data_IF_552180513921
#
_entry.id   IF_552180513921
#
_cell.length_a   1.000
_cell.length_b   1.000
_cell.length_c   1.000
_cell.angle_alpha   90.00
_cell.angle_beta   90.00
_cell.angle_gamma   90.00
#
_symmetry.space_group_name_H-M   'P 1'
#
loop_
_entity.id
_entity.type
_entity.pdbx_description
1 polymer ?
#
# COMPACT_ATOMS: atom_id res chain seq x y z
N UNK A 1 1.76 -5.09 21.63
CA UNK A 1 1.07 -4.22 21.90
C UNK A 1 -0.47 -4.95 22.16
N UNK A 2 -1.61 -4.88 22.74
CA UNK A 2 -2.95 -5.66 23.16
C UNK A 2 -3.96 -4.75 23.23
N UNK A 3 -3.96 -3.69 22.57
CA UNK A 3 -4.87 -2.81 22.28
C UNK A 3 -5.45 -2.36 20.65
N UNK A 4 -6.75 -1.65 20.60
CA UNK A 4 -7.12 -1.58 19.33
C UNK A 4 -6.56 0.02 18.95
N UNK A 5 -5.91 -0.12 17.66
CA UNK A 5 -5.47 1.16 16.90
C UNK A 5 -6.75 2.07 16.37
N UNK A 6 -6.73 3.19 16.86
CA UNK A 6 -7.55 4.18 16.80
C UNK A 6 -7.13 5.76 17.06
N UNK A 7 -7.84 6.60 16.32
CA UNK A 7 -7.60 8.00 16.33
C UNK A 7 -7.06 8.85 16.95
N UNK A 8 -6.24 8.42 18.12
CA UNK A 8 -5.75 9.07 19.51
C UNK A 8 -4.07 8.16 19.28
N UNK A 9 -4.78 6.99 19.44
CA UNK A 9 -3.07 6.08 19.33
C UNK A 9 -2.46 6.03 17.93
N UNK A 10 -2.82 6.54 16.97
CA UNK A 10 -2.28 6.42 15.82
C UNK A 10 -1.21 6.85 15.82
N UNK A 11 -0.86 8.41 15.84
CA UNK A 11 0.43 9.10 15.64
C UNK A 11 1.24 8.56 16.43
N UNK A 12 0.99 7.48 17.15
CA UNK A 12 1.93 7.01 18.15
C UNK A 12 2.50 5.40 17.62
N UNK A 13 1.51 5.02 16.55
CA UNK A 13 1.73 3.80 15.96
C UNK A 13 2.73 3.88 14.63
N UNK A 14 2.30 5.22 13.92
CA UNK A 14 2.94 5.86 12.85
C UNK A 14 3.79 6.13 13.50
N UNK A 15 4.73 6.91 14.42
CA UNK A 15 6.01 7.19 14.77
C UNK A 15 7.06 5.80 15.10
N UNK A 16 6.20 4.94 15.59
CA UNK A 16 6.73 3.74 16.00
C UNK A 16 7.37 3.00 14.91
N UNK A 17 6.26 3.05 13.84
CA UNK A 17 6.85 2.22 12.53
C UNK A 17 7.61 2.83 11.93
N UNK A 18 7.99 4.17 11.54
CA UNK A 18 8.88 4.74 11.38
C UNK A 18 10.41 4.80 11.47
N UNK A 19 10.15 4.91 13.47
CA UNK A 19 11.56 4.70 14.10
C UNK A 19 12.09 3.28 14.02
N UNK A 20 11.09 2.59 13.35
CA UNK A 20 12.09 0.86 13.45
C UNK A 20 12.34 1.05 11.75
N UNK A 21 11.72 1.36 11.09
CA UNK A 21 12.66 1.53 9.35
C UNK A 21 13.62 2.27 9.52
N UNK A 22 13.46 3.29 10.38
CA UNK A 22 14.99 4.44 10.28
C UNK A 22 15.71 3.19 11.21
N UNK A 23 15.36 2.88 12.11
CA UNK A 23 16.92 2.08 13.14
C UNK A 23 17.40 1.09 12.48
N UNK A 24 16.48 0.27 11.94
CA UNK A 24 16.89 -1.30 10.60
C UNK A 24 17.64 -0.46 9.73
N UNK A 25 17.20 0.41 9.22
CA UNK A 25 17.80 0.73 7.68
C UNK A 25 19.30 1.16 8.02
N UNK A 26 19.48 2.01 9.32
CA UNK A 26 20.88 2.35 9.86
C UNK A 26 21.25 1.16 10.39
N UNK A 27 20.67 0.33 10.95
CA UNK A 27 21.48 -0.86 11.37
C UNK A 27 21.99 -1.74 9.94
N UNK A 28 20.95 -1.55 8.52
CA UNK A 28 21.68 -2.37 7.29
C UNK A 28 22.70 -1.63 7.08
N UNK A 29 23.02 -0.13 6.89
CA UNK A 29 23.89 0.69 6.40
C UNK A 29 25.11 -0.15 7.18
N UNK A 30 25.14 0.24 8.73
CA UNK A 30 26.37 0.04 9.42
C UNK A 30 27.04 -1.07 9.40
N UNK A 31 26.09 -2.40 9.10
CA UNK A 31 26.47 -3.55 9.08
C UNK A 31 26.76 -4.04 7.39
N UNK A 32 26.39 -3.45 6.73
CA UNK A 32 26.67 -3.26 5.29
C UNK A 32 28.17 -2.53 5.38
N UNK A 33 28.72 -1.20 5.68
CA UNK A 33 29.84 -0.56 5.72
C UNK A 33 31.01 -1.52 6.48
N UNK A 34 30.44 -2.49 7.40
CA UNK A 34 31.40 -3.01 7.99
C UNK A 34 31.67 -4.28 7.54
N UNK A 35 30.85 -4.67 6.79
CA UNK A 35 31.13 -6.32 6.03
C UNK A 35 31.89 -5.70 4.99
N UNK A 36 31.85 -4.73 3.92
CA UNK A 36 32.64 -3.83 3.16
C UNK A 36 34.11 -3.48 3.91
N UNK A 37 33.99 -2.90 5.17
CA UNK A 37 35.17 -3.01 5.94
C UNK A 37 36.12 -4.52 5.89
N UNK A 38 35.40 -4.78 6.00
CA UNK A 38 36.26 -6.48 5.96
C UNK A 38 36.20 -6.78 4.89
N UNK A 39 36.00 -7.09 3.67
CA UNK A 39 36.27 -7.24 2.23
C UNK A 39 37.28 -6.62 2.42
N UNK A 40 38.08 -5.30 2.63
CA UNK A 40 38.99 -4.44 1.88
C UNK A 40 40.28 -4.68 2.95
N UNK A 41 40.06 -4.55 4.28
CA UNK A 41 41.08 -5.17 5.00
C UNK A 41 41.60 -6.33 5.06
N UNK A 42 41.00 -7.85 4.79
CA UNK A 42 41.35 -9.09 4.37
C UNK A 42 41.71 -9.02 2.72
N UNK A 43 41.99 -7.84 1.59
CA UNK A 43 41.85 -7.73 0.68
C UNK A 43 41.07 -9.09 -0.38
N UNK A 44 39.71 -9.50 0.33
CA UNK A 44 39.37 -10.56 -0.52
C UNK A 44 38.94 -10.35 -1.74
N UNK A 45 39.18 -9.26 -2.94
CA UNK A 45 39.16 -8.97 -4.33
C UNK A 45 40.48 -9.52 -4.84
N UNK A 46 41.39 -9.30 -4.24
CA UNK A 46 42.91 -9.59 -4.89
C UNK A 46 43.54 -11.15 -4.12
N UNK A 47 42.85 -11.89 -3.18
CA UNK A 47 43.15 -12.81 -2.64
C UNK A 47 42.68 -14.25 -3.82
N UNK A 48 43.88 -14.97 -3.73
CA UNK A 48 43.50 -16.17 -4.28
C UNK A 48 43.08 -17.24 -3.59
N UNK A 49 41.46 -17.52 -4.03
CA UNK A 49 41.67 -18.65 -2.91
C UNK A 49 41.81 -20.18 -3.22
N UNK A 50 42.61 -20.64 -2.48
CA UNK A 50 42.32 -22.33 -3.10
C UNK A 50 41.67 -23.33 -2.71
N UNK A 51 40.86 -24.15 -3.63
CA UNK A 51 39.85 -25.06 -3.14
C UNK A 51 40.52 -26.22 -3.12
N UNK A 52 40.37 -27.15 -1.83
CA UNK A 52 41.08 -28.28 -1.98
C UNK A 52 40.33 -29.65 -2.92
N UNK A 53 38.71 -29.45 -2.97
CA UNK A 53 38.73 -30.32 -4.10
C UNK A 53 38.72 -29.77 -5.55
N UNK A 54 39.12 -28.52 -6.24
CA UNK A 54 39.00 -28.80 -7.41
C UNK A 54 40.96 -28.71 -8.09
N UNK A 55 41.65 -28.43 -6.91
CA UNK A 55 43.09 -27.90 -6.96
C UNK A 55 43.30 -27.06 -7.88
N UNK A 56 42.56 -26.27 -8.00
CA UNK A 56 42.60 -24.69 -9.25
C UNK A 56 42.35 -23.14 -7.95
N UNK A 57 43.31 -22.66 -8.44
CA UNK A 57 43.01 -21.42 -8.14
C UNK A 57 41.80 -20.28 -8.49
N UNK A 58 40.42 -20.40 -7.68
CA UNK A 58 39.50 -19.74 -8.01
C UNK A 58 39.59 -18.37 -7.99
N UNK A 59 39.30 -17.68 -9.11
CA UNK A 59 39.73 -16.24 -8.99
C UNK A 59 38.62 -15.69 -8.16
N UNK A 60 38.55 -14.51 -6.77
CA UNK A 60 37.36 -14.29 -6.14
C UNK A 60 36.11 -13.76 -6.56
N UNK A 61 34.80 -14.61 -6.88
CA UNK A 61 33.94 -14.62 -7.71
C UNK A 61 33.08 -13.80 -5.83
N UNK A 62 31.79 -12.85 -6.36
CA UNK A 62 31.24 -12.48 -5.04
C UNK A 62 30.57 -13.92 -4.55
N UNK A 63 30.57 -14.35 -4.88
CA UNK A 63 29.45 -15.78 -4.60
C UNK A 63 30.46 -16.24 -3.53
N UNK A 64 31.73 -16.51 -3.69
CA UNK A 64 32.69 -17.32 -2.67
C UNK A 64 33.28 -16.08 -1.49
N UNK A 65 33.22 -14.85 -1.95
CA UNK A 65 33.57 -14.02 -0.90
C UNK A 65 32.40 -13.76 -0.06
N UNK A 66 30.90 -13.94 -0.49
CA UNK A 66 29.74 -13.86 0.57
C UNK A 66 29.72 -15.45 1.25
N UNK A 67 30.12 -16.45 0.75
CA UNK A 67 30.58 -17.72 1.34
C UNK A 67 31.21 -17.88 2.72
N UNK A 68 32.44 -17.36 2.39
CA UNK A 68 33.61 -16.70 2.93
C UNK A 68 32.98 -15.88 4.05
N UNK A 69 32.65 -15.10 4.15
CA UNK A 69 31.81 -13.99 5.14
C UNK A 69 30.41 -14.75 5.87
N UNK A 70 29.94 -15.39 5.26
CA UNK A 70 29.08 -16.51 6.13
C UNK A 70 29.97 -17.46 6.93
N UNK A 71 30.88 -17.96 6.77
CA UNK A 71 31.57 -19.17 7.35
C UNK A 71 32.25 -18.04 8.49
N UNK A 72 32.92 -17.12 8.40
CA UNK A 72 33.88 -16.44 8.89
C UNK A 72 33.13 -15.55 9.78
N UNK A 73 32.06 -14.71 9.59
CA UNK A 73 30.91 -13.63 9.89
C UNK A 73 29.84 -13.99 9.69
N UNK A 74 29.46 -15.23 10.37
CA UNK A 74 27.86 -15.86 10.42
C UNK A 74 26.79 -14.98 11.17
N UNK A 75 27.59 -14.48 12.10
CA UNK A 75 26.38 -13.69 12.92
C UNK A 75 26.05 -12.22 12.64
N UNK A 76 27.08 -11.90 11.91
CA UNK A 76 27.01 -9.99 11.61
C UNK A 76 26.12 -10.05 9.83
N UNK A 77 26.45 -11.42 9.02
CA UNK A 77 25.41 -11.18 7.83
C UNK A 77 24.27 -11.79 7.98
N UNK A 78 24.20 -12.91 9.37
CA UNK A 78 22.82 -13.37 9.69
C UNK A 78 21.47 -12.07 10.14
N UNK A 79 22.30 -11.28 10.82
CA UNK A 79 21.58 -9.80 11.79
C UNK A 79 21.54 -9.06 10.51
N UNK A 80 22.51 -8.81 9.26
CA UNK A 80 22.24 -7.65 7.91
C UNK A 80 21.55 -8.46 7.37
N UNK A 81 21.06 -9.40 7.19
CA UNK A 81 20.03 -10.00 6.60
C UNK A 81 18.73 -9.78 6.79
N UNK A 82 18.81 -10.29 7.88
CA UNK A 82 17.45 -9.84 8.96
C UNK A 82 17.22 -8.27 9.10
N UNK A 83 17.92 -8.05 9.50
CA UNK A 83 17.56 -6.53 9.26
C UNK A 83 17.06 -5.97 7.92
N UNK A 84 17.64 -6.32 6.54
CA UNK A 84 17.25 -5.92 5.46
C UNK A 84 16.11 -6.40 5.25
N UNK A 85 15.58 -7.66 5.45
CA UNK A 85 14.56 -8.53 5.57
C UNK A 85 13.04 -7.47 6.02
N UNK A 86 13.41 -7.17 7.31
CA UNK A 86 12.68 -6.13 8.13
C UNK A 86 12.74 -5.16 7.84
N UNK A 87 13.68 -4.09 7.29
CA UNK A 87 13.20 -3.18 6.93
C UNK A 87 12.16 -2.96 5.37
N UNK A 88 12.32 -3.55 4.74
CA UNK A 88 12.03 -3.73 3.38
C UNK A 88 9.94 -4.49 3.87
N UNK A 89 9.54 -5.10 4.54
CA UNK A 89 8.41 -5.35 5.06
C UNK A 89 7.97 -4.24 6.40
N UNK A 90 8.76 -3.36 7.36
CA UNK A 90 8.61 -2.46 7.96
C UNK A 90 8.07 -1.27 6.79
N UNK A 91 8.99 -0.77 6.06
CA UNK A 91 9.23 0.00 5.04
C UNK A 91 8.09 -0.14 4.34
N UNK A 92 7.49 -1.16 3.50
CA UNK A 92 6.43 -1.12 2.82
C UNK A 92 5.33 -1.50 3.79
N UNK A 93 4.93 -1.65 5.00
CA UNK A 93 4.04 -1.41 5.73
C UNK A 93 3.72 0.08 6.46
N UNK A 94 5.15 0.83 6.39
CA UNK A 94 5.27 1.97 6.76
C UNK A 94 4.40 3.07 5.66
N UNK A 95 5.08 2.72 4.06
CA UNK A 95 4.48 3.33 3.31
C UNK A 95 3.37 3.46 2.59
N UNK A 96 2.71 2.01 3.24
CA UNK A 96 1.24 2.18 2.74
C UNK A 96 0.63 3.05 4.01
N UNK A 97 0.97 2.71 4.83
CA UNK A 97 0.27 3.36 6.24
C UNK A 97 0.09 5.05 5.58
N UNK A 98 1.42 5.02 5.77
CA UNK A 98 1.89 6.93 4.96
C UNK A 98 0.73 7.26 3.75
N UNK A 99 0.74 6.21 2.64
CA UNK A 99 -0.34 7.12 1.81
C UNK A 99 -1.54 7.05 2.50
N UNK A 100 -1.92 6.00 3.44
CA UNK A 100 -3.48 6.04 3.68
C UNK A 100 -3.55 7.80 4.67
N UNK A 101 -3.09 8.08 5.94
CA UNK A 101 -2.54 9.30 5.91
C UNK A 101 -2.36 10.34 5.35
N UNK A 102 -1.86 10.36 4.15
CA UNK A 102 -1.83 11.76 2.93
C UNK A 102 -3.05 11.96 2.51
N UNK A 103 -3.94 10.40 1.76
CA UNK A 103 -5.16 10.79 1.54
C UNK A 103 -6.35 11.12 2.77
N UNK A 104 -5.91 11.00 3.77
CA UNK A 104 -7.22 11.03 5.48
C UNK A 104 -7.98 10.09 4.70
N UNK A 105 -7.69 8.27 4.68
CA UNK A 105 -8.84 7.53 4.91
C UNK A 105 -8.19 6.47 5.50
N UNK A 106 -9.29 6.11 6.43
CA UNK A 106 -9.16 5.03 7.61
C UNK A 106 -8.61 3.92 6.52
N UNK A 107 -8.24 2.60 6.74
CA UNK A 107 -7.98 1.57 6.24
C UNK A 107 -9.72 1.11 6.17
N UNK A 108 -10.48 1.03 6.55
CA UNK A 108 -12.24 0.80 6.66
C UNK A 108 -13.01 1.23 6.02
N UNK A 109 -12.55 2.50 5.18
CA UNK A 109 -12.89 3.59 4.54
C UNK A 109 -11.95 3.16 3.35
N UNK A 110 -11.31 2.87 2.99
CA UNK A 110 -10.41 2.38 1.72
C UNK A 110 -10.62 1.00 1.08
N UNK A 111 -11.35 0.29 2.25
CA UNK A 111 -12.46 -1.08 2.08
C UNK A 111 -13.33 -0.79 1.05
N UNK A 112 -14.09 0.08 1.67
CA UNK A 112 -15.55 0.66 1.05
C UNK A 112 -15.58 1.10 -0.13
N UNK A 113 -14.70 2.04 -0.34
CA UNK A 113 -14.23 2.81 -1.24
C UNK A 113 -13.73 1.92 -2.55
N UNK A 114 -13.33 0.84 -2.31
CA UNK A 114 -12.19 -0.68 -3.50
C UNK A 114 -13.88 -1.45 -3.59
N UNK A 115 -15.00 -1.80 -2.76
CA UNK A 115 -15.94 -2.46 -2.96
C UNK A 115 -16.66 -1.72 -3.40
N UNK A 116 -16.89 0.19 -3.32
CA UNK A 116 -18.12 0.64 -4.60
C UNK A 116 -17.30 0.77 -5.90
N UNK A 117 -16.27 0.62 -5.50
CA UNK A 117 -15.45 0.83 -7.42
C UNK A 117 -16.05 0.11 -7.86
N UNK A 118 -15.91 -1.45 -7.49
CA UNK A 118 -16.22 -2.90 -8.10
C UNK A 118 -17.02 -2.96 -8.37
N UNK A 119 -18.60 -2.70 -6.91
CA UNK A 119 -19.60 -2.55 -8.11
C UNK A 119 -20.15 -1.49 -8.97
N UNK A 120 -19.37 -0.70 -9.21
CA UNK A 120 -19.85 0.48 -9.90
C UNK A 120 -18.92 0.25 -11.50
N UNK A 121 -17.70 -0.57 -11.68
CA UNK A 121 -17.21 -1.38 -12.42
C UNK A 121 -18.24 -2.63 -12.94
N UNK A 122 -18.74 -3.60 -12.16
CA UNK A 122 -19.38 -4.58 -12.21
C UNK A 122 -20.86 -3.46 -12.96
N UNK A 123 -21.59 -2.91 -13.15
CA UNK A 123 -22.66 -1.94 -13.55
C UNK A 123 -22.47 -2.03 -14.72
N UNK A 124 -21.50 -1.08 -14.65
CA UNK A 124 -21.12 -0.71 -16.17
C UNK A 124 -20.81 -1.71 -17.09
N UNK A 125 -20.10 -2.65 -17.05
CA UNK A 125 -20.12 -3.46 -17.80
C UNK A 125 -21.28 -4.27 -17.68
N UNK A 126 -22.26 -4.64 -17.04
CA UNK A 126 -23.34 -4.45 -17.60
C UNK A 126 -24.15 -4.03 -18.47
N UNK A 127 -24.02 -2.71 -18.31
CA UNK A 127 -24.52 -1.78 -18.93
C UNK A 127 -24.27 -1.69 -20.47
N UNK A 128 -22.76 -1.76 -20.75
CA UNK A 128 -22.50 -1.68 -22.29
C UNK A 128 -22.63 -3.35 -22.80
N UNK A 129 -22.70 -4.37 -22.03
CA UNK A 129 -22.84 -6.09 -22.56
C UNK A 129 -24.75 -5.20 -23.18
N UNK A 130 -25.83 -4.86 -22.51
CA UNK A 130 -26.88 -4.65 -23.03
C UNK A 130 -26.65 -3.73 -23.96
N UNK A 131 -26.26 -2.88 -24.18
CA UNK A 131 -26.17 -1.91 -25.04
C UNK A 131 -25.24 -2.63 -26.57
N UNK A 132 -24.56 -3.17 -26.41
CA UNK A 132 -24.06 -4.34 -27.60
C UNK A 132 -25.03 -5.47 -27.58
N UNK A 133 -25.98 -5.70 -26.69
CA UNK A 133 -26.62 -6.98 -26.83
C UNK A 133 -28.05 -6.56 -27.99
N UNK A 134 -28.24 -5.09 -27.53
CA UNK A 134 -29.49 -4.66 -28.70
C UNK A 134 -28.73 -3.98 -29.68
N UNK A 135 -27.81 -3.37 -29.66
CA UNK A 135 -27.24 -2.79 -30.82
C UNK A 135 -26.86 -4.32 -31.74
N UNK A 136 -26.21 -5.01 -31.62
CA UNK A 136 -26.28 -6.10 -32.31
C UNK A 136 -27.57 -6.75 -32.83
N UNK A 137 -28.97 -6.83 -32.03
CA UNK A 137 -30.15 -7.11 -32.18
C UNK A 137 -30.82 -6.39 -33.18
N UNK A 138 -30.07 -5.39 -33.10
CA UNK A 138 -31.01 -3.86 -34.45
C UNK A 138 -30.44 -4.09 -35.47
N UNK A 139 -28.63 -4.13 -35.53
CA UNK A 139 -28.06 -4.87 -36.69
C UNK A 139 -28.54 -6.27 -37.24
N UNK A 140 -28.77 -7.23 -36.29
CA UNK A 140 -29.29 -8.35 -37.26
C UNK A 140 -30.59 -8.52 -37.45
N UNK A 141 -31.44 -7.36 -37.10
CA UNK A 141 -32.79 -6.97 -37.63
C UNK A 141 -32.79 -6.18 -38.88
N UNK A 142 -31.57 -5.13 -39.07
CA UNK A 142 -31.54 -4.68 -40.55
C UNK A 142 -30.96 -5.30 -41.01
N UNK A 143 -30.43 -6.26 -41.13
CA UNK A 143 -29.28 -7.39 -42.03
C UNK A 143 -30.79 -8.57 -42.69
N UNK A 144 -31.32 -8.53 -41.84
CA UNK A 144 -32.72 -9.60 -41.79
C UNK A 144 -33.49 -8.15 -43.32
N UNK A 145 -33.80 -7.28 -42.74
CA UNK A 145 -34.42 -6.52 -43.42
C UNK A 145 -34.22 -6.35 -45.42
N UNK A 146 -32.09 -6.10 -45.00
CA UNK A 146 -31.21 -5.94 -46.35
C UNK A 146 -31.01 -7.45 -47.22
N UNK A 147 -31.36 -8.45 -46.61
CA UNK A 147 -31.10 -9.65 -47.47
C UNK A 147 -32.16 -10.06 -48.00
N UNK A 148 -33.69 -9.36 -48.77
CA UNK A 148 -33.67 -9.39 -49.75
C UNK A 148 -33.40 -9.06 -51.17
N UNK A 149 -32.24 -8.59 -50.98
CA UNK A 149 -31.57 -8.36 -52.36
C UNK A 149 -30.08 -8.70 -51.96
N UNK A 150 -29.24 -9.93 -52.31
CA UNK A 150 -28.22 -10.16 -52.74
C UNK A 150 -27.07 -10.73 -51.74
N UNK A 151 -26.56 -12.18 -52.21
CA UNK A 151 -25.54 -12.84 -51.88
C UNK A 151 -24.15 -12.20 -51.60
N UNK A 152 -23.11 -12.16 -50.54
CA UNK A 152 -21.92 -12.51 -50.54
C UNK A 152 -21.34 -12.04 -49.08
N UNK A 153 -20.53 -12.77 -48.60
CA UNK A 153 -19.35 -12.74 -47.92
C UNK A 153 -19.57 -11.88 -46.91
N UNK A 154 -19.41 -13.13 -45.91
CA UNK A 154 -18.06 -13.54 -44.60
C UNK A 154 -16.78 -11.90 -44.33
N UNK A 155 -16.90 -11.50 -43.04
CA UNK A 155 -15.77 -11.63 -42.26
C UNK A 155 -15.91 -11.20 -40.57
N UNK A 156 -15.37 -11.94 -39.88
CA UNK A 156 -15.39 -12.01 -38.42
C UNK A 156 -14.67 -10.96 -38.04
N UNK A 157 -15.01 -9.78 -37.47
CA UNK A 157 -13.79 -9.10 -37.05
C UNK A 157 -13.61 -8.90 -34.98
N UNK A 158 -12.93 -9.46 -34.40
CA UNK A 158 -12.86 -9.49 -33.53
C UNK A 158 -12.34 -8.09 -32.81
N UNK A 159 -13.33 -7.04 -32.14
CA UNK A 159 -12.47 -5.71 -32.15
C UNK A 159 -12.47 -5.59 -29.87
N UNK A 160 -11.23 -5.82 -29.74
CA UNK A 160 -10.63 -5.87 -28.22
C UNK A 160 -10.63 -4.03 -28.34
N UNK A 161 -11.54 -3.42 -28.10
CA UNK A 161 -11.47 -2.14 -27.34
C UNK A 161 -11.24 -2.10 -25.84
N UNK A 162 -9.93 -1.97 -25.37
CA UNK A 162 -9.24 -1.85 -24.34
C UNK A 162 -9.29 -0.66 -23.94
N UNK A 163 -10.23 0.23 -24.31
CA UNK A 163 -9.97 1.89 -24.04
C UNK A 163 -10.87 2.47 -23.11
N UNK A 164 -11.47 1.84 -22.02
CA UNK A 164 -12.63 2.64 -21.47
C UNK A 164 -11.90 2.95 -19.79
N UNK A 165 -10.61 2.91 -19.64
CA UNK A 165 -10.25 3.16 -18.20
C UNK A 165 -9.88 4.49 -17.44
N UNK A 166 -10.02 5.29 -18.72
CA UNK A 166 -9.99 6.75 -18.38
C UNK A 166 -11.19 7.44 -17.99
N UNK A 167 -12.29 7.26 -18.46
CA UNK A 167 -13.69 7.72 -18.44
C UNK A 167 -14.31 7.71 -16.74
N UNK A 168 -13.73 6.43 -16.11
CA UNK A 168 -14.17 6.36 -14.67
C UNK A 168 -13.88 6.99 -13.91
N UNK A 169 -13.24 7.95 -13.76
CA UNK A 169 -12.27 8.49 -12.42
C UNK A 169 -13.85 10.07 -12.54
N UNK A 170 -14.77 10.01 -12.90
CA UNK A 170 -15.27 11.14 -13.02
C UNK A 170 -16.49 11.17 -11.93
N UNK A 171 -16.64 9.80 -11.60
CA UNK A 171 -17.86 9.44 -11.42
C UNK A 171 -18.16 9.48 -9.07
N UNK A 172 -16.59 9.18 -9.25
CA UNK A 172 -16.51 9.35 -7.73
C UNK A 172 -16.77 10.46 -6.63
N UNK A 173 -17.62 10.63 -5.66
CA UNK A 173 -17.34 11.63 -4.80
C UNK A 173 -16.06 12.29 -4.45
N UNK A 174 -15.64 13.33 -4.30
CA UNK A 174 -14.63 13.79 -3.88
C UNK A 174 -14.25 13.21 -2.46
N UNK A 175 -13.35 12.93 -2.07
CA UNK A 175 -12.99 12.80 -0.26
C UNK A 175 -13.14 13.76 0.17
N UNK A 176 -14.10 14.06 0.97
CA UNK A 176 -14.76 15.09 1.90
C UNK A 176 -13.46 15.27 3.14
N UNK A 177 -12.81 14.68 3.25
CA UNK A 177 -12.08 14.28 4.55
C UNK A 177 -10.50 14.99 4.23
N UNK A 178 -10.18 14.76 2.79
CA UNK A 178 -8.96 14.86 1.89
C UNK A 178 -8.67 16.94 2.00
N UNK A 179 -7.94 17.22 2.82
CA UNK A 179 -7.08 18.93 2.77
C UNK A 179 -5.84 18.86 1.84
N UNK A 180 -5.84 18.26 1.84
CA UNK A 180 -4.35 18.43 0.78
C UNK A 180 -3.01 17.52 1.88
N UNK A 181 -2.42 16.44 1.47
CA UNK A 181 -1.05 16.09 1.54
C UNK A 181 -0.94 16.18 2.66
N UNK A 182 -0.02 17.95 3.08
CA UNK A 182 0.87 18.11 4.34
C UNK A 182 -0.64 18.36 5.14
N UNK A 183 -1.38 19.01 5.29
CA UNK A 183 -2.60 19.19 5.91
C UNK A 183 -3.28 18.19 6.47
N UNK A 184 -3.03 16.73 5.96
CA UNK A 184 -3.42 15.29 6.63
C UNK A 184 -2.46 14.70 7.29
N UNK A 185 -1.50 14.94 7.03
CA UNK A 185 -0.52 14.42 7.48
C UNK A 185 -0.03 14.93 8.91
N UNK A 186 -0.31 16.93 9.01
CA UNK A 186 -0.78 17.31 9.94
C UNK A 186 -1.60 16.99 11.23
N UNK A 187 -2.73 16.84 10.07
CA UNK A 187 -3.96 16.11 11.19
C UNK A 187 -3.28 15.04 12.25
N UNK A 188 -3.11 14.12 11.50
CA UNK A 188 -2.52 12.80 12.31
C UNK A 188 -1.98 13.01 12.95
N UNK A 189 -0.66 13.79 13.03
CA UNK A 189 0.75 14.25 13.78
C UNK A 189 -0.08 15.35 15.21
N UNK A 190 -1.10 15.96 14.65
CA UNK A 190 -1.59 16.67 15.67
C UNK A 190 -3.41 16.86 15.92
N UNK A 191 -3.87 15.59 15.93
CA UNK A 191 -5.03 15.70 16.11
C UNK A 191 -6.36 16.76 16.79
N UNK A 192 -8.07 17.16 16.29
CA UNK A 192 -8.39 18.04 16.99
C UNK A 192 -8.96 17.97 18.71
N UNK A 193 -8.89 16.71 18.59
CA UNK A 193 -9.10 16.04 19.67
C UNK A 193 -8.57 16.63 21.17
N UNK A 194 -7.61 16.24 20.55
CA UNK A 194 -6.59 17.35 21.79
C UNK A 194 -6.39 18.82 21.72
N UNK A 195 -6.80 19.48 20.96
CA UNK A 195 -7.32 21.03 20.33
C UNK A 195 -8.18 21.78 21.41
N UNK A 196 -9.34 20.96 21.12
CA UNK A 196 -10.54 21.22 21.83
C UNK A 196 -10.48 20.80 23.51
N UNK A 197 -10.49 22.06 24.07
CA UNK A 197 -10.92 21.26 25.91
C UNK A 197 -11.80 20.47 25.77
N UNK A 198 -12.03 19.48 26.57
CA UNK A 198 -13.37 18.78 27.15
C UNK A 198 -14.61 20.31 27.19
N UNK A 199 -14.89 20.02 27.13
CA UNK A 199 -16.55 21.17 27.22
C UNK A 199 -16.87 20.74 27.94
N UNK A 200 -16.85 21.77 29.50
CA UNK A 200 -16.72 21.67 30.66
C UNK A 200 -18.43 21.65 30.41
N UNK A 201 -19.44 20.71 29.64
CA UNK A 201 -20.47 20.36 30.22
C UNK A 201 -20.77 20.42 31.53
N UNK A 202 -20.96 22.37 32.27
CA UNK A 202 -21.70 22.39 33.63
C UNK A 202 -22.60 21.41 34.16
N UNK A 203 -22.60 20.84 35.19
CA UNK A 203 -23.55 20.74 36.35
C UNK A 203 -24.63 21.22 36.41
N UNK A 204 -25.10 22.19 35.42
CA UNK A 204 -26.43 22.87 35.14
C UNK A 204 -27.09 22.35 35.12
N UNK A 205 -27.15 20.83 34.23
CA UNK A 205 -27.91 19.82 33.39
C UNK A 205 -28.16 18.88 34.72
N UNK A 206 -27.14 18.31 35.51
CA UNK A 206 -27.39 17.36 36.19
C UNK A 206 -28.58 17.71 37.91
N UNK A 207 -28.36 19.47 37.96
CA UNK A 207 -29.23 19.83 38.73
C UNK A 207 -30.97 20.10 38.52
N UNK A 208 -30.83 20.04 37.04
CA UNK A 208 -32.73 20.30 36.90
C UNK A 208 -33.60 19.20 36.87
N UNK A 209 -32.94 17.73 36.93
CA UNK A 209 -33.74 16.60 36.71
C UNK A 209 -33.52 15.82 38.49
N UNK A 210 -32.66 16.58 39.19
CA UNK A 210 -33.29 16.18 40.72
C UNK A 210 -33.93 16.76 41.44
N UNK A 211 -34.39 18.64 41.04
CA UNK A 211 -35.06 19.11 41.65
C UNK A 211 -36.63 19.31 41.48
N UNK A 212 -37.14 18.51 40.88
CA UNK A 212 -38.73 18.57 40.59
C UNK A 212 -39.53 17.69 41.21
N UNK A 213 -38.98 16.72 42.11
CA UNK A 213 -39.62 15.84 42.69
C UNK A 213 -39.73 16.38 44.30
N UNK A 214 -39.87 16.96 44.63
CA UNK A 214 -40.69 18.01 46.06
C UNK A 214 -41.36 19.11 46.12
N UNK A 215 -42.54 19.28 45.61
CA UNK A 215 -43.66 20.19 46.07
C UNK A 215 -45.18 19.63 45.93
N UNK A 216 -45.75 19.52 47.38
CA UNK A 216 -47.05 19.34 47.35
C UNK A 216 -47.49 17.56 46.99
#
# INVERSE_FOLDING_TARGET
MNQAIGQENYRWFLAFLAAHVLLLFYGALALGLLLAGEIVRRDLMNVQFYSPNKKKVIKATWSVILQYLMFNNWATVGVFILCGAMCLVLGGFTAYHLWLTLRNVTTNESYKWSELKRAIQYYHKEQQRKREEEEGAEEAADEEHQQRSTDGTNEQEDDDGDDDDDEMWETLPPNQYNRGAWLNLLEVLTPFSTRVPPVNVTKKERKKHTGSKKRR
#
